data_IF_508936014342
#
_entry.id   IF_508936014342
#
_cell.length_a   1.000
_cell.length_b   1.000
_cell.length_c   1.000
_cell.angle_alpha   90.00
_cell.angle_beta   90.00
_cell.angle_gamma   90.00
#
_symmetry.space_group_name_H-M   'P 1'
#
loop_
_entity.id
_entity.type
_entity.pdbx_description
1 polymer ?
#
# COMPACT_ATOMS: atom_id res chain seq x y z
N UNK A 1 -12.29 16.81 -6.94
CA UNK A 1 -11.70 16.12 -6.12
C UNK A 1 -10.83 15.45 -6.57
N UNK A 2 -9.43 15.25 -6.82
CA UNK A 2 -8.68 14.19 -7.78
C UNK A 2 -8.33 13.30 -7.01
N UNK A 3 -8.58 12.50 -6.22
CA UNK A 3 -7.98 11.30 -5.80
C UNK A 3 -7.18 10.57 -6.33
N UNK A 4 -5.45 10.95 -5.08
CA UNK A 4 -4.51 10.08 -5.47
C UNK A 4 -3.89 8.95 -4.69
N UNK A 5 -4.15 7.69 -4.42
CA UNK A 5 -3.78 6.82 -4.00
C UNK A 5 -2.43 5.81 -4.75
N UNK A 6 -1.21 6.21 -3.93
CA UNK A 6 -0.43 5.42 -4.60
C UNK A 6 -0.31 4.33 -3.80
N UNK A 7 -0.42 3.24 -4.67
CA UNK A 7 -0.59 1.81 -3.67
C UNK A 7 0.35 1.37 -2.84
N UNK A 8 -0.01 1.19 -1.79
CA UNK A 8 0.12 0.39 -0.40
C UNK A 8 1.70 -0.19 -0.13
N UNK A 9 2.44 0.73 -0.40
CA UNK A 9 3.83 0.56 -0.12
C UNK A 9 4.31 0.74 1.24
N UNK A 10 3.14 1.72 1.72
CA UNK A 10 3.67 2.60 3.29
C UNK A 10 2.73 2.87 4.13
N UNK A 11 1.50 2.10 4.36
CA UNK A 11 0.77 2.07 5.16
C UNK A 11 1.39 1.94 6.59
N UNK A 12 0.24 1.86 7.40
CA UNK A 12 0.90 2.01 8.97
C UNK A 12 2.25 2.33 9.78
N UNK A 13 2.55 2.86 10.76
CA UNK A 13 3.08 2.71 11.55
C UNK A 13 2.21 2.49 12.83
N UNK A 14 2.59 1.54 13.37
CA UNK A 14 2.95 0.97 14.71
C UNK A 14 3.71 -0.21 15.35
N UNK A 15 4.89 0.39 16.53
CA UNK A 15 5.72 -0.71 16.59
C UNK A 15 5.14 -2.10 17.43
N UNK A 16 5.77 -3.24 16.93
CA UNK A 16 6.30 -4.14 17.82
C UNK A 16 6.34 -5.72 17.84
N UNK A 17 7.83 -6.40 17.94
CA UNK A 17 8.32 -7.83 17.26
C UNK A 17 6.97 -8.65 17.28
N UNK A 18 6.85 -9.30 16.92
CA UNK A 18 6.12 -11.16 16.73
C UNK A 18 4.80 -11.22 17.46
N UNK A 19 3.84 -10.45 17.10
CA UNK A 19 3.14 -10.15 18.03
C UNK A 19 1.71 -11.56 17.78
N UNK A 20 0.99 -12.06 18.22
CA UNK A 20 0.07 -12.77 18.63
C UNK A 20 -0.98 -12.28 17.37
N UNK A 21 -1.76 -12.75 16.67
CA UNK A 21 -3.45 -12.37 16.17
C UNK A 21 -3.91 -11.36 17.50
N UNK A 22 -4.09 -11.79 18.61
CA UNK A 22 -4.58 -11.02 19.58
C UNK A 22 -4.11 -10.06 20.06
N UNK A 23 -2.97 -9.82 20.22
CA UNK A 23 -2.06 -8.83 20.37
C UNK A 23 -2.51 -7.54 19.30
N UNK A 24 -1.93 -8.34 18.23
CA UNK A 24 -2.22 -6.95 17.42
C UNK A 24 -3.58 -6.47 17.05
N UNK A 25 -4.61 -7.29 17.13
CA UNK A 25 -6.14 -6.85 17.43
C UNK A 25 -6.77 -6.28 18.96
N UNK A 26 -5.69 -6.25 19.66
CA UNK A 26 -5.92 -6.16 21.24
C UNK A 26 -7.14 -6.51 21.51
N UNK A 27 -7.42 -7.46 21.39
CA UNK A 27 -8.57 -8.92 21.64
C UNK A 27 -8.13 -10.27 22.34
N UNK A 28 -8.99 -10.78 23.43
CA UNK A 28 -8.42 -11.96 24.41
C UNK A 28 -8.85 -12.56 23.11
N UNK A 29 -9.36 -13.21 21.93
CA UNK A 29 -9.46 -14.14 20.80
C UNK A 29 -9.67 -13.77 19.66
N UNK A 30 -8.47 -14.10 18.47
CA UNK A 30 -9.04 -13.65 16.96
C UNK A 30 -10.75 -14.22 16.66
N UNK A 31 -11.08 -13.29 15.99
CA UNK A 31 -12.08 -13.57 15.31
C UNK A 31 -11.96 -14.43 13.90
N UNK A 32 -13.44 -14.97 13.00
CA UNK A 32 -12.40 -15.57 11.67
C UNK A 32 -12.27 -14.63 11.06
N UNK A 33 -12.74 -13.44 10.92
CA UNK A 33 -12.12 -12.33 9.89
C UNK A 33 -10.49 -11.85 10.37
N UNK A 34 -10.65 -11.83 11.77
CA UNK A 34 -9.20 -11.41 11.94
C UNK A 34 -8.15 -12.44 11.80
N UNK A 35 -8.23 -13.90 11.97
CA UNK A 35 -7.47 -14.76 11.63
C UNK A 35 -7.32 -14.37 10.37
N UNK A 36 -8.54 -14.78 9.20
CA UNK A 36 -8.06 -14.31 7.87
C UNK A 36 -6.73 -12.93 7.64
N UNK A 37 -6.90 -12.03 8.22
CA UNK A 37 -6.25 -10.69 8.14
C UNK A 37 -4.93 -10.62 8.52
N UNK A 38 -5.00 -11.96 9.61
CA UNK A 38 -3.79 -11.73 10.01
C UNK A 38 -2.89 -13.06 9.65
N UNK A 39 -3.30 -13.73 8.90
CA UNK A 39 -2.61 -14.74 7.98
C UNK A 39 -2.03 -14.39 6.71
N UNK A 40 -2.58 -12.99 6.92
CA UNK A 40 -2.09 -12.48 4.94
C UNK A 40 -0.55 -11.91 5.83
N UNK A 41 0.47 -12.63 4.69
CA UNK A 41 1.78 -12.48 4.73
C UNK A 41 2.58 -13.63 4.81
N UNK A 42 1.91 -14.41 5.17
CA UNK A 42 3.39 -16.12 4.99
C UNK A 42 3.52 -16.30 3.79
N UNK A 43 3.06 -15.71 3.14
CA UNK A 43 3.81 -16.37 1.43
C UNK A 43 4.28 -14.79 1.16
N UNK A 44 5.71 -14.73 1.45
CA UNK A 44 6.59 -13.18 0.90
C UNK A 44 6.54 -13.23 -0.32
N UNK A 45 6.95 -14.76 -1.11
CA UNK A 45 7.41 -14.67 -2.54
C UNK A 45 6.06 -15.14 -3.37
N UNK A 46 4.98 -15.59 -3.27
CA UNK A 46 3.52 -15.62 -3.50
C UNK A 46 3.01 -14.33 -3.64
N UNK A 47 1.54 -14.21 -3.10
CA UNK A 47 1.18 -13.16 -3.23
C UNK A 47 0.86 -12.28 -2.35
N UNK A 48 1.52 -12.97 -1.47
CA UNK A 48 2.35 -12.52 0.13
C UNK A 48 2.92 -11.45 -0.05
N UNK A 49 3.75 -11.17 -1.23
CA UNK A 49 4.83 -10.38 -1.45
C UNK A 49 4.46 -8.89 -1.33
N UNK A 50 3.47 -7.92 -1.48
CA UNK A 50 3.20 -6.75 -1.11
C UNK A 50 2.92 -6.73 0.40
N UNK A 51 2.46 -7.23 1.00
CA UNK A 51 2.07 -7.38 2.44
C UNK A 51 3.77 -7.68 3.23
N UNK A 52 4.17 -8.42 2.46
CA UNK A 52 5.67 -8.80 3.32
C UNK A 52 7.10 -7.53 3.67
N UNK A 53 6.46 -6.53 1.82
CA UNK A 53 7.44 -5.67 1.50
C UNK A 53 7.04 -4.22 2.74
N UNK A 54 5.73 -4.85 2.91
CA UNK A 54 4.72 -3.78 3.70
C UNK A 54 5.75 -4.15 4.84
N UNK A 55 5.48 -4.96 5.33
CA UNK A 55 6.02 -5.35 7.11
C UNK A 55 7.03 -5.14 7.34
N UNK A 56 7.95 -5.72 6.15
CA UNK A 56 9.35 -5.02 6.29
C UNK A 56 9.77 -3.85 6.41
N UNK A 57 9.02 -2.96 5.65
CA UNK A 57 9.56 -1.20 5.62
C UNK A 57 8.99 -1.06 6.73
N UNK A 58 7.71 -1.07 7.44
CA UNK A 58 7.04 -1.16 8.74
C UNK A 58 7.69 -0.94 9.95
N UNK A 59 8.87 -1.71 10.06
CA UNK A 59 9.46 -2.54 10.94
C UNK A 59 10.86 -1.45 10.49
N UNK A 60 11.00 -1.11 9.63
CA UNK A 60 12.31 0.01 9.49
C UNK A 60 12.61 1.33 9.92
N UNK A 61 13.89 1.65 10.38
CA UNK A 61 13.72 3.08 10.89
C UNK A 61 13.40 4.43 10.00
N UNK A 62 13.26 3.94 8.61
CA UNK A 62 12.98 5.04 7.70
C UNK A 62 13.00 5.49 7.87
N UNK A 63 11.21 6.14 7.92
CA UNK A 63 10.67 7.43 8.28
C UNK A 63 11.08 7.80 9.17
N UNK A 64 11.48 7.11 10.27
CA UNK A 64 11.86 7.99 11.91
C UNK A 64 13.53 8.88 11.15
N UNK A 65 13.83 8.16 10.80
CA UNK A 65 15.55 9.01 10.09
C UNK A 65 15.44 9.27 8.67
N UNK A 66 14.58 9.37 8.20
CA UNK A 66 14.75 9.83 6.47
C UNK A 66 15.91 8.96 5.50
N UNK A 67 16.58 7.84 6.44
CA UNK A 67 17.80 7.29 5.70
C UNK A 67 16.95 5.91 5.15
N UNK A 68 17.32 5.95 3.34
CA UNK A 68 16.98 5.08 2.80
C UNK A 68 17.62 3.88 2.60
N UNK A 69 18.45 3.66 3.26
CA UNK A 69 19.41 2.12 3.27
C UNK A 69 18.77 1.02 3.24
N UNK A 70 18.06 1.32 4.71
CA UNK A 70 17.52 -0.50 4.72
C UNK A 70 16.12 -0.39 4.12
N UNK A 71 15.28 0.91 3.58
CA UNK A 71 14.24 0.57 2.71
C UNK A 71 15.03 0.30 1.63
N UNK A 72 15.91 0.43 0.88
CA UNK A 72 17.27 0.06 -0.21
C UNK A 72 17.31 -1.65 -0.16
N UNK A 73 18.01 -1.56 0.64
CA UNK A 73 17.83 -3.50 1.11
C UNK A 73 16.77 -4.35 1.01
N UNK A 74 15.89 -3.68 1.66
CA UNK A 74 14.04 -4.52 1.56
C UNK A 74 13.68 -4.56 0.07
N UNK A 75 13.85 -3.69 -0.83
CA UNK A 75 13.61 -3.62 -1.65
C UNK A 75 14.32 -4.65 -2.94
N UNK A 76 15.61 -4.03 -3.02
CA UNK A 76 16.56 -5.19 -3.48
C UNK A 76 16.01 -6.71 -2.90
N UNK A 77 15.97 -7.06 -1.64
CA UNK A 77 15.81 -8.16 -1.20
C UNK A 77 14.63 -9.31 -1.74
N UNK A 78 13.75 -8.37 -1.56
CA UNK A 78 12.80 -8.11 -1.85
C UNK A 78 12.44 -9.21 -3.80
N UNK A 79 12.85 -8.03 -4.64
CA UNK A 79 12.78 -8.28 -6.32
C UNK A 79 14.14 -9.22 -6.59
N UNK A 80 15.10 -9.65 -5.69
CA UNK A 80 15.52 -10.43 -5.80
C UNK A 80 15.21 -12.38 -5.71
N UNK A 81 14.24 -12.29 -5.38
CA UNK A 81 13.67 -13.26 -5.18
C UNK A 81 12.46 -13.57 -6.41
N UNK A 82 12.73 -15.05 -6.20
CA UNK A 82 11.38 -15.48 -7.16
C UNK A 82 9.94 -15.09 -6.77
N UNK A 83 9.18 -14.49 -7.58
CA UNK A 83 7.55 -14.90 -7.32
C UNK A 83 7.09 -14.80 -8.28
N UNK A 84 6.34 -15.53 -7.30
CA UNK A 84 4.95 -16.92 -7.99
C UNK A 84 3.45 -16.43 -8.01
N UNK A 85 3.12 -16.01 -7.38
CA UNK A 85 1.64 -14.97 -7.89
C UNK A 85 1.20 -14.75 -9.18
N UNK A 86 -0.02 -15.48 -8.89
CA UNK A 86 -0.98 -15.70 -10.37
C UNK A 86 -2.61 -14.52 -9.65
N UNK A 87 -2.80 -14.36 -10.11
CA UNK A 87 -4.34 -13.82 -10.59
C UNK A 87 -5.39 -14.22 -9.62
N UNK A 88 -5.58 -15.74 -10.18
CA UNK A 88 -5.99 -16.75 -9.49
C UNK A 88 -5.63 -16.97 -8.18
N UNK A 89 -4.97 -16.95 -8.03
CA UNK A 89 -4.11 -17.09 -6.47
C UNK A 89 -4.64 -16.12 -5.54
N UNK A 90 -4.38 -14.99 -5.99
CA UNK A 90 -4.26 -14.35 -5.33
C UNK A 90 -6.09 -13.79 -5.08
N UNK A 91 -6.73 -14.10 -6.01
CA UNK A 91 -8.16 -14.23 -6.04
C UNK A 91 -9.03 -15.10 -5.08
N UNK A 92 -7.91 -16.24 -4.82
CA UNK A 92 -8.87 -17.56 -4.40
C UNK A 92 -8.95 -17.12 -2.89
N UNK A 93 -7.64 -16.22 -2.29
CA UNK A 93 -7.29 -15.70 -0.71
C UNK A 93 -8.26 -14.28 -0.84
N UNK A 94 -8.18 -13.57 -1.64
CA UNK A 94 -9.25 -12.70 -0.70
C UNK A 94 -10.34 -12.80 -1.29
N UNK A 95 -10.68 -13.65 -2.34
CA UNK A 95 -12.77 -14.38 -1.71
C UNK A 95 -12.79 -14.74 -0.53
N UNK A 96 -11.98 -15.57 0.03
CA UNK A 96 -12.20 -15.95 1.46
C UNK A 96 -12.07 -14.58 2.45
N UNK A 97 -11.22 -13.48 2.74
CA UNK A 97 -11.51 -12.77 3.12
C UNK A 97 -12.90 -11.79 3.22
N UNK A 98 -13.41 -11.83 1.75
CA UNK A 98 -14.73 -11.38 1.71
C UNK A 98 -15.72 -11.80 2.20
N UNK A 99 -15.72 -13.55 2.12
CA UNK A 99 -16.22 -14.00 2.98
C UNK A 99 -16.40 -14.06 4.56
N UNK A 100 -14.94 -14.27 5.23
CA UNK A 100 -14.90 -14.06 6.18
C UNK A 100 -15.28 -12.84 7.04
N UNK A 101 -14.80 -11.53 6.38
CA UNK A 101 -14.67 -10.14 6.88
C UNK A 101 -15.82 -9.12 6.22
N UNK A 102 -16.76 -10.11 5.94
CA UNK A 102 -18.40 -9.40 5.21
C UNK A 102 -18.86 -8.36 6.14
N UNK A 103 -18.83 -8.37 7.31
CA UNK A 103 -19.53 -7.76 8.20
C UNK A 103 -18.02 -5.80 8.20
N UNK A 104 -17.17 -6.73 8.55
CA UNK A 104 -16.48 -5.48 8.38
C UNK A 104 -16.01 -4.80 6.70
N UNK A 105 -16.21 -5.26 5.59
CA UNK A 105 -16.44 -4.84 4.60
C UNK A 105 -17.66 -4.08 4.05
N UNK A 106 -18.81 -3.93 5.19
CA UNK A 106 -19.74 -3.21 5.07
C UNK A 106 -19.06 -1.17 5.34
N UNK A 107 -18.57 -1.27 6.09
CA UNK A 107 -18.60 -0.20 7.08
C UNK A 107 -17.12 1.24 6.15
N UNK A 108 -18.04 2.15 5.78
CA UNK A 108 -17.30 2.87 4.94
C UNK A 108 -15.81 3.47 6.27
N UNK A 109 -15.00 3.53 5.16
CA UNK A 109 -13.69 4.50 5.77
C UNK A 109 -13.17 6.07 4.80
N UNK A 110 -13.11 7.17 5.70
CA UNK A 110 -12.48 7.88 5.55
C UNK A 110 -10.76 7.60 5.01
N UNK A 111 -10.46 7.41 3.79
CA UNK A 111 -9.13 6.75 3.70
C UNK A 111 -8.31 7.83 3.61
N UNK A 112 -8.68 9.18 4.00
CA UNK A 112 -8.13 10.28 3.97
C UNK A 112 -7.72 10.75 5.20
N UNK A 113 -8.42 10.54 6.36
CA UNK A 113 -8.29 10.68 7.72
C UNK A 113 -6.63 10.42 8.23
N UNK A 114 -6.85 10.74 9.51
CA UNK A 114 -5.43 10.31 10.58
C UNK A 114 -5.49 8.50 10.54
N UNK A 115 -4.82 7.46 10.29
CA UNK A 115 -5.14 6.29 10.30
C UNK A 115 -5.23 6.16 12.03
N UNK A 116 -4.27 7.00 13.12
CA UNK A 116 -5.21 6.55 14.43
C UNK A 116 -6.45 6.35 14.83
N UNK A 117 -7.32 7.10 14.17
CA UNK A 117 -8.94 7.46 14.16
C UNK A 117 -9.28 6.21 13.31
N UNK A 118 -8.73 5.62 12.98
CA UNK A 118 -9.70 4.57 12.16
C UNK A 118 -9.63 3.49 12.56
N UNK A 119 -10.89 2.73 12.75
CA UNK A 119 -11.01 1.34 12.85
C UNK A 119 -10.07 0.01 12.51
N UNK A 120 -9.35 -0.37 13.22
CA UNK A 120 -7.97 -1.10 12.46
C UNK A 120 -8.34 -2.46 12.42
N UNK A 121 -9.67 -3.29 12.54
CA UNK A 121 -9.95 -4.27 12.37
C UNK A 121 -10.31 -4.46 10.73
N UNK A 122 -11.48 -3.14 10.54
CA UNK A 122 -12.06 -2.82 9.02
C UNK A 122 -10.93 -2.24 7.96
N UNK A 123 -9.90 -1.53 8.83
CA UNK A 123 -9.06 -1.07 7.49
C UNK A 123 -8.09 -2.57 7.12
N UNK A 124 -7.82 -3.73 7.94
CA UNK A 124 -7.06 -4.59 7.62
C UNK A 124 -7.90 -5.18 6.49
N UNK A 125 -9.19 -5.44 6.49
CA UNK A 125 -9.83 -6.32 5.93
C UNK A 125 -9.79 -5.73 4.16
N UNK A 126 -9.90 -4.56 4.42
CA UNK A 126 -10.07 -3.93 2.65
C UNK A 126 -8.46 -4.03 2.33
N UNK A 127 -7.60 -3.36 3.35
CA UNK A 127 -5.77 -3.73 2.73
C UNK A 127 -5.69 -4.71 2.30
N UNK A 128 -6.01 -6.00 3.07
CA UNK A 128 -5.84 -7.61 2.82
C UNK A 128 -6.02 -7.70 0.92
N UNK A 129 -7.51 -7.05 0.78
CA UNK A 129 -7.98 -7.61 -0.51
C UNK A 129 -7.27 -7.09 -1.41
N UNK A 130 -7.01 -5.65 -1.41
CA UNK A 130 -6.14 -4.70 -1.98
C UNK A 130 -5.02 -5.28 -2.54
N UNK A 131 -3.88 -5.79 -1.39
CA UNK A 131 -2.54 -6.02 -1.54
C UNK A 131 -2.97 -7.80 -2.44
N UNK A 132 -3.54 -8.36 -2.18
CA UNK A 132 -3.68 -9.66 -3.00
C UNK A 132 -3.75 -9.21 -4.31
N UNK A 133 -4.95 -8.46 -5.06
CA UNK A 133 -5.38 -7.68 -5.97
C UNK A 133 -4.22 -7.41 -6.50
N UNK A 134 -3.54 -6.68 -6.22
CA UNK A 134 -2.30 -5.64 -6.56
C UNK A 134 -1.26 -6.56 -6.59
N UNK A 135 -0.93 -8.09 -5.75
CA UNK A 135 0.08 -8.02 -5.85
C UNK A 135 1.32 -8.23 -7.06
N UNK A 136 0.71 -8.68 -8.14
CA UNK A 136 1.37 -8.68 -9.65
C UNK A 136 1.96 -7.13 -9.77
N UNK A 137 0.76 -6.63 -10.04
CA UNK A 137 0.84 -5.40 -10.69
C UNK A 137 2.15 -4.60 -9.83
N UNK A 138 2.27 -4.57 -8.55
CA UNK A 138 2.87 -4.17 -7.67
C UNK A 138 4.63 -4.09 -7.46
N UNK A 139 4.32 -5.94 -7.40
CA UNK A 139 5.88 -6.52 -7.80
C UNK A 139 6.36 -6.14 -8.97
N UNK A 140 5.58 -5.99 -10.39
CA UNK A 140 5.85 -6.11 -11.65
C UNK A 140 7.04 -4.13 -11.52
N UNK A 141 6.17 -3.42 -11.02
CA UNK A 141 5.96 -1.80 -10.85
C UNK A 141 7.44 -1.92 -10.19
N UNK A 142 7.33 -2.16 -8.69
CA UNK A 142 8.47 -1.97 -7.92
C UNK A 142 10.00 -2.42 -8.47
N UNK A 143 9.93 -4.03 -8.92
CA UNK A 143 11.31 -4.63 -9.55
C UNK A 143 11.45 -4.33 -10.79
N UNK A 144 10.98 -3.17 -12.02
CA UNK A 144 11.33 -2.86 -12.96
C UNK A 144 12.39 -1.99 -12.66
N UNK A 145 13.68 -2.57 -13.38
CA UNK A 145 14.89 -1.67 -13.74
C UNK A 145 14.77 -0.92 -14.55
N UNK A 146 14.93 0.11 -14.45
CA UNK A 146 15.32 1.59 -15.50
C UNK A 146 16.10 1.54 -16.06
N UNK A 147 16.51 2.32 -16.86
CA UNK A 147 17.61 2.74 -17.59
C UNK A 147 19.29 3.12 -17.06
N UNK A 148 18.60 3.27 -15.53
CA UNK A 148 19.75 3.61 -14.68
C UNK A 148 20.35 2.23 -14.38
N UNK A 149 20.06 1.29 -14.59
CA UNK A 149 19.84 -0.16 -13.66
C UNK A 149 19.17 0.13 -12.22
N UNK A 150 19.05 0.96 -11.78
CA UNK A 150 18.66 1.41 -10.26
C UNK A 150 16.77 0.37 -10.25
N UNK A 151 16.45 -0.10 -9.40
CA UNK A 151 14.99 -0.48 -9.18
C UNK A 151 13.79 0.39 -8.77
N UNK A 152 12.98 0.52 -9.84
CA UNK A 152 11.74 1.61 -9.09
C UNK A 152 11.01 1.59 -8.22
N UNK A 153 11.13 0.89 -7.28
CA UNK A 153 10.93 1.02 -6.07
C UNK A 153 11.56 1.75 -5.31
N UNK A 154 13.03 1.68 -5.62
CA UNK A 154 14.26 2.21 -5.13
C UNK A 154 14.18 4.16 -5.79
N UNK A 155 13.74 4.85 -6.80
CA UNK A 155 14.04 5.49 -7.54
C UNK A 155 12.95 6.46 -7.20
N UNK A 156 11.74 5.85 -6.93
CA UNK A 156 10.60 6.47 -7.36
C UNK A 156 10.15 7.37 -5.59
N UNK A 157 11.27 7.04 -4.57
CA UNK A 157 10.67 7.15 -3.34
C UNK A 157 11.39 8.03 -2.78
N UNK A 158 12.24 8.79 -4.05
CA UNK A 158 13.87 9.78 -3.32
C UNK A 158 13.12 11.10 -3.60
N UNK A 159 12.07 11.99 -4.34
CA UNK A 159 11.89 12.69 -4.24
C UNK A 159 10.41 13.17 -2.83
N UNK A 160 9.95 11.95 -3.03
CA UNK A 160 8.90 12.41 -1.86
C UNK A 160 9.72 12.56 -0.49
N UNK A 161 11.15 11.57 -0.34
CA UNK A 161 11.94 11.66 0.94
C UNK A 161 12.43 13.08 1.00
N UNK A 162 12.83 13.66 0.02
CA UNK A 162 13.73 15.02 -0.21
C UNK A 162 12.50 16.19 0.13
N UNK A 163 11.16 15.84 0.05
CA UNK A 163 9.86 16.82 0.38
C UNK A 163 9.94 16.34 1.63
N UNK A 164 9.62 15.79 2.30
CA UNK A 164 9.54 15.14 3.87
C UNK A 164 10.56 15.47 4.84
N UNK A 165 11.45 15.67 4.33
CA UNK A 165 12.98 15.92 5.25
C UNK A 165 12.76 17.59 5.41
N UNK A 166 12.47 18.65 4.37
CA UNK A 166 11.92 19.79 4.45
C UNK A 166 10.70 20.28 5.42
N UNK A 167 9.66 19.19 5.07
CA UNK A 167 7.93 19.55 5.61
C UNK A 167 8.23 19.22 7.28
N UNK A 168 8.71 18.09 7.39
CA UNK A 168 8.52 16.96 8.93
C UNK A 168 9.77 17.21 9.08
N UNK A 169 10.93 17.84 9.22
CA UNK A 169 12.41 17.11 9.53
C UNK A 169 12.88 16.57 10.91
N UNK A 170 11.89 15.79 11.69
CA UNK A 170 12.05 15.05 13.09
C UNK A 170 11.63 13.66 12.28
N UNK A 171 11.13 13.30 11.21
CA UNK A 171 10.79 12.21 10.68
C UNK A 171 9.68 11.25 11.00
N UNK A 172 8.83 11.68 12.07
CA UNK A 172 8.19 11.17 12.84
C UNK A 172 6.70 11.22 11.71
N UNK A 173 6.33 11.09 10.67
CA UNK A 173 5.67 11.08 9.56
C UNK A 173 4.55 10.11 9.49
N UNK A 174 2.73 10.13 9.75
CA UNK A 174 1.77 9.43 9.50
C UNK A 174 1.04 9.63 8.49
N UNK A 175 1.21 8.90 7.56
CA UNK A 175 0.30 8.83 6.00
C UNK A 175 -0.97 8.63 5.84
N UNK A 176 -2.06 9.05 5.91
CA UNK A 176 -3.38 8.86 5.21
C UNK A 176 -3.54 7.55 4.32
N UNK A 177 -3.81 6.99 4.56
CA UNK A 177 -4.18 5.40 3.88
C UNK A 177 -4.37 6.02 2.32
N UNK A 178 -5.05 6.89 2.19
CA UNK A 178 -4.97 7.01 0.32
C UNK A 178 -4.09 8.11 0.13
N UNK A 179 -2.68 8.09 0.66
CA UNK A 179 -1.72 9.07 0.66
C UNK A 179 -1.66 10.37 -0.28
N UNK A 180 -2.43 11.20 0.51
CA UNK A 180 -2.79 12.29 0.08
C UNK A 180 -2.41 13.75 0.98
N UNK A 181 -2.63 13.09 2.39
CA UNK A 181 -1.96 13.34 3.81
C UNK A 181 -0.78 13.01 4.35
N UNK A 182 0.59 13.69 5.50
CA UNK A 182 1.09 13.52 6.22
C UNK A 182 0.49 14.00 7.34
N UNK A 183 0.72 13.36 8.49
CA UNK A 183 0.15 13.56 9.93
C UNK A 183 1.34 13.64 10.63
N UNK A 184 1.97 15.15 11.38
CA UNK A 184 2.92 15.23 11.84
C UNK A 184 2.80 14.53 13.36
N UNK A 185 3.37 14.60 14.32
CA UNK A 185 3.14 14.00 15.85
C UNK A 185 2.18 14.71 16.60
N UNK A 186 2.23 15.98 15.49
CA UNK A 186 1.31 16.82 16.76
C UNK A 186 -0.41 16.66 16.41
N UNK A 187 -0.26 15.91 15.34
CA UNK A 187 -1.31 16.24 14.86
C UNK A 187 -1.80 16.67 13.52
N UNK A 188 -0.71 17.91 13.42
CA UNK A 188 -1.14 18.59 11.92
C UNK A 188 -1.09 17.71 10.69
N UNK A 189 -1.81 18.11 9.88
CA UNK A 189 -2.23 17.51 8.95
C UNK A 189 -1.26 18.52 7.43
N UNK A 190 -0.59 18.04 6.67
CA UNK A 190 -0.06 18.26 5.19
C UNK A 190 -0.60 17.78 4.38
N UNK A 191 -0.63 18.61 3.01
CA UNK A 191 -0.95 17.54 1.85
C UNK A 191 0.15 17.44 0.83
N UNK A 192 -0.03 16.24 0.60
CA UNK A 192 1.20 15.72 -0.38
C UNK A 192 1.05 16.18 -1.68
N UNK A 193 1.97 16.87 -1.99
CA UNK A 193 1.84 17.50 -3.26
C UNK A 193 1.94 16.27 -4.65
N UNK A 194 0.95 17.02 -5.03
CA UNK A 194 0.37 15.77 -6.06
C UNK A 194 1.47 15.39 -7.59
N UNK A 195 2.30 16.24 -7.90
CA UNK A 195 3.71 15.59 -8.66
C UNK A 195 5.11 15.01 -8.21
N UNK A 196 4.96 14.65 -6.81
CA UNK A 196 5.62 13.38 -5.84
C UNK A 196 4.99 12.24 -6.36
N UNK A 197 3.15 12.60 -6.29
CA UNK A 197 2.27 11.36 -6.43
C UNK A 197 2.22 10.92 -8.21
N UNK A 198 2.67 11.91 -8.69
CA UNK A 198 1.95 11.82 -10.30
C UNK A 198 3.44 12.07 -11.05
N UNK A 199 3.16 10.38 -11.91
CA UNK A 199 4.21 9.77 -11.89
C UNK A 199 4.58 9.39 -13.32
N UNK A 200 5.03 10.64 -13.91
CA UNK A 200 5.43 10.99 -15.57
C UNK A 200 6.88 10.50 -15.91
N UNK A 201 7.90 9.89 -14.70
CA UNK A 201 9.27 9.42 -15.08
C UNK A 201 9.26 8.18 -15.24
N UNK A 202 9.93 7.47 -15.40
CA UNK A 202 10.11 5.85 -16.26
C UNK A 202 9.67 5.06 -15.42
N UNK A 203 9.66 4.94 -14.01
CA UNK A 203 9.27 4.08 -12.96
C UNK A 203 7.98 4.73 -13.12
N UNK A 204 7.23 5.78 -13.39
CA UNK A 204 5.73 6.24 -12.79
C UNK A 204 5.32 5.09 -14.29
N UNK A 205 5.51 5.57 -15.49
CA UNK A 205 5.16 4.94 -16.95
C UNK A 205 4.91 3.77 -16.97
N UNK A 206 6.13 3.08 -16.03
CA UNK A 206 5.72 1.46 -15.70
C UNK A 206 4.74 1.53 -15.26
N UNK A 207 4.19 1.99 -13.91
CA UNK A 207 3.50 1.41 -13.20
C UNK A 207 2.23 1.80 -14.03
N UNK A 208 1.97 2.68 -14.28
CA UNK A 208 0.87 2.96 -15.22
C UNK A 208 0.21 1.89 -15.98
N UNK A 209 1.40 1.68 -16.74
CA UNK A 209 1.22 0.60 -17.73
C UNK A 209 1.14 -1.26 -16.70
N UNK A 210 1.55 -1.44 -15.75
CA UNK A 210 1.27 -2.64 -15.15
C UNK A 210 -0.12 -2.64 -14.42
N UNK A 211 -0.57 -1.43 -13.86
CA UNK A 211 -1.74 -1.76 -12.91
C UNK A 211 -2.92 -1.25 -14.38
N UNK A 212 -2.87 -0.20 -15.44
CA UNK A 212 -3.96 -0.58 -16.94
C UNK A 212 -4.09 -1.65 -16.90
N UNK A 213 -2.91 -2.11 -17.59
CA UNK A 213 -2.72 -4.00 -18.16
C UNK A 213 -3.86 -4.77 -17.28
N UNK A 214 -3.22 -4.58 -16.00
CA UNK A 214 -3.93 -5.27 -14.87
C UNK A 214 -5.44 -5.00 -14.76
N UNK A 215 -5.80 -4.14 -14.87
CA UNK A 215 -7.47 -4.05 -14.59
C UNK A 215 -8.16 -4.20 -15.80
N UNK A 216 -7.34 -4.00 -16.94
CA UNK A 216 -8.15 -4.09 -18.25
C UNK A 216 -8.36 -5.68 -18.37
N UNK A 217 -7.59 -6.60 -17.90
CA UNK A 217 -7.40 -8.02 -17.64
C UNK A 217 -8.59 -8.57 -16.85
N UNK A 218 -8.51 -8.01 -15.65
CA UNK A 218 -9.16 -8.48 -14.20
C UNK A 218 -9.93 -7.27 -13.33
N UNK A 219 -11.03 -7.58 -13.38
CA UNK A 219 -11.95 -6.90 -12.83
C UNK A 219 -11.53 -6.78 -11.16
N UNK A 220 -11.70 -5.26 -10.71
CA UNK A 220 -11.24 -4.76 -9.46
C UNK A 220 -12.04 -5.17 -8.85
N UNK A 221 -12.28 -6.48 -7.39
CA UNK A 221 -13.15 -5.98 -6.60
C UNK A 221 -14.01 -5.62 -5.77
N UNK A 222 -15.61 -6.12 -5.85
CA UNK A 222 -16.49 -4.93 -6.06
C UNK A 222 -16.25 -4.47 -4.60
N UNK A 223 -15.94 -4.99 -3.51
CA UNK A 223 -15.82 -4.69 -2.54
C UNK A 223 -14.78 -3.17 -2.09
N UNK A 224 -13.92 -3.27 -2.71
CA UNK A 224 -13.14 -2.15 -3.16
C UNK A 224 -13.27 -0.63 -3.98
N UNK A 225 -14.43 -1.34 -5.53
CA UNK A 225 -14.58 -0.68 -6.30
C UNK A 225 -15.95 0.36 -5.29
N UNK A 226 -16.86 -0.13 -4.33
CA UNK A 226 -17.69 0.05 -4.45
C UNK A 226 -17.61 0.90 -2.59
N UNK A 227 -16.71 0.25 -2.16
CA UNK A 227 -16.73 1.29 -0.74
C UNK A 227 -15.52 1.91 -0.45
N UNK A 228 -14.20 1.69 -1.02
CA UNK A 228 -13.38 2.34 -1.21
C UNK A 228 -13.44 3.38 -2.46
N UNK A 229 -13.96 3.38 -3.79
CA UNK A 229 -13.99 4.38 -4.71
C UNK A 229 -15.26 4.73 -5.38
N UNK A 230 -16.35 4.45 -4.54
CA UNK A 230 -17.92 4.56 -4.63
C UNK A 230 -18.02 4.49 -6.11
N UNK A 231 -17.97 3.42 -6.39
CA UNK A 231 -18.04 2.69 -7.87
C UNK A 231 -17.87 3.41 -8.41
N UNK A 232 -16.32 4.19 -8.76
CA UNK A 232 -16.07 4.83 -9.57
C UNK A 232 -14.37 4.31 -10.35
N UNK A 233 -14.67 3.41 -11.41
CA UNK A 233 -13.77 2.88 -11.51
C UNK A 233 -12.36 4.02 -12.49
N UNK A 234 -13.44 5.14 -13.16
CA UNK A 234 -12.69 6.06 -14.00
C UNK A 234 -11.45 6.73 -12.38
N UNK A 235 -12.04 7.02 -11.71
CA UNK A 235 -11.30 7.37 -10.60
C UNK A 235 -10.44 6.86 -10.41
N UNK A 236 -10.79 4.99 -9.93
CA UNK A 236 -9.49 4.40 -9.78
C UNK A 236 -8.33 4.08 -10.84
N UNK A 237 -8.80 4.74 -12.20
CA UNK A 237 -8.00 4.62 -13.62
C UNK A 237 -7.28 5.68 -13.63
N UNK A 238 -7.95 6.96 -13.14
CA UNK A 238 -7.12 8.08 -12.64
C UNK A 238 -5.62 7.98 -11.39
N UNK A 239 -6.12 7.30 -11.25
CA UNK A 239 -4.67 7.19 -10.66
C UNK A 239 -3.44 6.42 -11.08
N UNK A 240 -3.45 5.72 -12.34
CA UNK A 240 -2.52 5.28 -13.07
C UNK A 240 -2.78 5.85 -14.08
N UNK A 241 -2.60 7.20 -14.05
CA UNK A 241 -2.39 8.69 -15.11
C UNK A 241 -1.70 9.29 -14.83
N UNK A 242 -0.88 9.89 -15.85
CA UNK A 242 0.23 11.19 -15.57
C UNK A 242 -0.52 12.17 -16.19
N UNK A 243 -0.87 13.04 -15.26
CA UNK A 243 -1.71 14.11 -15.15
C UNK A 243 -0.34 15.24 -16.49
N UNK A 244 -0.80 14.82 -17.86
CA UNK A 244 -0.24 16.02 -18.47
C UNK A 244 -0.08 17.35 -17.99
N UNK A 245 1.11 18.01 -17.66
CA UNK A 245 1.36 19.08 -17.35
C UNK A 245 0.49 19.71 -18.67
N UNK A 246 -0.36 20.46 -18.30
CA UNK A 246 -0.75 21.08 -19.53
C UNK A 246 0.17 22.80 -19.36
#
# INVERSE_FOLDING_TARGET
MKFLIFFVALLIINANAELTCEERFGVSLCNECQNEVWDFGRDPLGCGFFSNLFNEIEHSSFFLKYNLTVYNEIIKNSCSADFSCSYDEGKKIWKKVEEKCANELTVYIDWSANPSLLDHTVVSSYATILSYYSAVPEHNSICHKTSSGELCGIEAIKPLVDWLKKEIPEGNVQFSYDFKYVYKKDGTRIQIPMELVGYCGECGKNMIKEYKTWMDNFSVPDVILNNVFGNNLEALQGYFSCPLIL
#
